data_IF_540319534815
#
_entry.id   IF_540319534815
#
_cell.length_a   1.000
_cell.length_b   1.000
_cell.length_c   1.000
_cell.angle_alpha   90.00
_cell.angle_beta   90.00
_cell.angle_gamma   90.00
#
_symmetry.space_group_name_H-M   'P 1'
#
loop_
_entity.id
_entity.type
_entity.pdbx_description
1 polymer ?
#
# COMPACT_ATOMS: atom_id res chain seq x y z
N UNK A 1 9.14 23.37 -32.39
CA UNK A 1 8.68 24.02 -31.13
C UNK A 1 7.17 23.06 -31.32
N UNK A 2 7.31 21.42 -30.98
CA UNK A 2 5.66 21.29 -30.45
C UNK A 2 6.12 19.84 -29.73
N UNK A 3 7.03 19.95 -28.76
CA UNK A 3 6.82 18.75 -27.51
C UNK A 3 6.83 19.29 -26.16
N UNK A 4 5.07 19.68 -25.98
CA UNK A 4 5.56 20.38 -24.74
C UNK A 4 4.06 20.24 -24.30
N UNK A 5 3.24 20.13 -25.39
CA UNK A 5 1.29 19.55 -24.91
C UNK A 5 1.46 18.22 -24.62
N UNK A 6 1.84 16.92 -24.46
CA UNK A 6 1.99 15.95 -23.84
C UNK A 6 1.75 15.41 -22.04
N UNK A 7 2.79 16.68 -21.57
CA UNK A 7 3.17 16.49 -20.14
C UNK A 7 1.83 16.80 -19.73
N UNK A 8 1.06 17.58 -19.86
CA UNK A 8 -0.18 18.35 -19.37
C UNK A 8 -1.79 17.30 -18.85
N UNK A 9 -1.55 16.54 -19.66
CA UNK A 9 -3.04 16.00 -19.74
C UNK A 9 -2.70 14.50 -19.18
N UNK A 10 -1.28 13.96 -18.72
CA UNK A 10 -0.90 13.29 -17.92
C UNK A 10 -1.06 13.51 -16.22
N UNK A 11 -1.06 14.85 -15.98
CA UNK A 11 -1.08 15.35 -14.65
C UNK A 11 -2.76 15.42 -13.93
N UNK A 12 -3.69 15.72 -14.60
CA UNK A 12 -5.02 15.36 -14.73
C UNK A 12 -6.01 14.40 -14.26
N UNK A 13 -5.56 13.17 -15.08
CA UNK A 13 -5.90 12.18 -15.25
C UNK A 13 -5.53 11.07 -13.98
N UNK A 14 -4.52 11.46 -13.47
CA UNK A 14 -3.50 10.78 -12.24
C UNK A 14 -4.24 11.39 -10.58
N UNK A 15 -4.59 12.26 -10.91
CA UNK A 15 -5.17 13.14 -9.38
C UNK A 15 -6.55 12.12 -9.23
N UNK A 16 -7.47 12.02 -10.67
CA UNK A 16 -9.16 11.72 -10.24
C UNK A 16 -8.69 10.04 -9.80
N UNK A 17 -7.52 9.67 -10.16
CA UNK A 17 -7.62 8.20 -10.13
C UNK A 17 -7.24 7.66 -8.71
N UNK A 18 -6.26 8.63 -7.62
CA UNK A 18 -6.06 8.86 -6.31
C UNK A 18 -7.04 8.90 -5.60
N UNK A 19 -7.71 9.74 -5.94
CA UNK A 19 -8.91 9.96 -5.32
C UNK A 19 -9.81 8.84 -5.48
N UNK A 20 -10.17 8.10 -6.67
CA UNK A 20 -11.39 7.29 -6.57
C UNK A 20 -10.68 5.80 -5.66
N UNK A 21 -9.65 5.59 -5.35
CA UNK A 21 -8.94 4.50 -4.87
C UNK A 21 -9.24 4.87 -3.14
N UNK A 22 -9.14 5.87 -3.32
CA UNK A 22 -9.06 6.80 -1.31
C UNK A 22 -10.60 6.57 -1.13
N UNK A 23 -11.92 6.27 -2.08
CA UNK A 23 -13.10 6.43 -1.64
C UNK A 23 -13.74 4.92 -1.54
N UNK A 24 -13.13 3.95 -2.18
CA UNK A 24 -13.15 3.00 -2.02
C UNK A 24 -12.85 2.15 -0.46
N UNK A 25 -11.30 2.58 -0.14
CA UNK A 25 -10.61 2.13 1.00
C UNK A 25 -11.44 2.97 2.17
N UNK A 26 -11.75 4.03 1.96
CA UNK A 26 -12.64 4.17 3.68
C UNK A 26 -13.14 3.56 3.86
N UNK A 27 -14.42 2.97 3.08
CA UNK A 27 -15.51 1.50 3.75
C UNK A 27 -14.18 0.61 4.08
N UNK A 28 -13.51 -0.27 3.49
CA UNK A 28 -13.11 -1.29 4.23
C UNK A 28 -12.22 -0.93 5.69
N UNK A 29 -11.42 -0.14 5.83
CA UNK A 29 -10.54 0.51 6.99
C UNK A 29 -11.89 0.48 8.14
N UNK A 30 -12.81 0.70 8.36
CA UNK A 30 -14.24 0.65 9.30
C UNK A 30 -14.51 -0.60 9.79
N UNK A 31 -14.88 -1.43 8.74
CA UNK A 31 -15.25 -2.68 9.27
C UNK A 31 -13.69 -3.53 10.13
N UNK A 32 -12.67 -3.22 9.66
CA UNK A 32 -12.10 -3.90 10.71
C UNK A 32 -12.35 -3.66 12.46
N UNK A 33 -12.45 -2.06 12.75
CA UNK A 33 -12.39 -1.57 13.90
C UNK A 33 -14.40 -2.32 14.63
N UNK A 34 -15.10 -2.56 13.75
CA UNK A 34 -16.58 -2.96 14.43
C UNK A 34 -16.72 -4.62 15.41
N UNK A 35 -15.55 -5.57 15.10
CA UNK A 35 -15.75 -6.58 15.27
C UNK A 35 -15.29 -6.95 16.85
N UNK A 36 -14.81 -5.92 17.46
CA UNK A 36 -14.09 -5.64 18.92
C UNK A 36 -14.71 -5.83 19.81
N UNK A 37 -16.29 -5.33 20.04
CA UNK A 37 -17.02 -5.30 21.27
C UNK A 37 -18.09 -6.50 21.27
N UNK A 38 -18.14 -6.96 22.20
CA UNK A 38 -19.02 -8.33 22.44
C UNK A 38 -18.29 -9.49 23.23
N UNK A 39 -18.59 -8.83 24.68
CA UNK A 39 -18.07 -10.31 25.89
C UNK A 39 -17.56 -9.57 27.09
N UNK A 40 -18.85 -9.13 27.78
CA UNK A 40 -18.79 -8.85 28.59
C UNK A 40 -19.41 -10.40 29.40
N UNK A 41 -18.70 -11.01 30.18
CA UNK A 41 -19.02 -11.97 30.83
C UNK A 41 -18.62 -12.07 32.79
N UNK A 42 -19.76 -11.10 32.98
CA UNK A 42 -19.83 -10.75 34.72
C UNK A 42 -19.07 -12.19 35.68
N UNK A 43 -18.35 -12.20 36.13
CA UNK A 43 -18.18 -13.51 37.38
C UNK A 43 -17.67 -12.19 38.67
N UNK A 44 -19.05 -12.22 39.48
CA UNK A 44 -18.68 -12.09 41.11
C UNK A 44 -17.77 -12.83 41.66
N UNK A 45 -16.48 -12.79 42.38
CA UNK A 45 -16.07 -13.26 43.33
C UNK A 45 -15.86 -12.83 44.46
N UNK A 46 -15.54 -13.13 45.42
CA UNK A 46 -16.04 -12.71 47.06
C UNK A 46 -14.46 -12.13 47.77
N UNK A 47 -15.17 -11.00 48.34
CA UNK A 47 -13.53 -10.12 49.29
C UNK A 47 -13.42 -11.29 50.27
N UNK A 48 -12.01 -11.61 49.70
CA UNK A 48 -11.34 -11.81 51.19
C UNK A 48 -10.25 -11.08 51.76
N UNK A 49 -10.23 -10.09 52.45
CA UNK A 49 -9.03 -9.33 53.28
C UNK A 49 -8.30 -10.27 53.84
N UNK A 50 -7.14 -10.04 53.18
CA UNK A 50 -5.72 -10.69 53.82
C UNK A 50 -4.57 -8.92 53.65
N UNK A 51 -4.74 -8.50 55.03
CA UNK A 51 -3.66 -7.35 55.17
C UNK A 51 -2.48 -8.46 54.99
N UNK A 52 -1.63 -8.10 54.18
CA UNK A 52 -0.04 -8.06 54.09
C UNK A 52 0.39 -6.76 54.46
N UNK A 53 1.93 -6.96 55.00
CA UNK A 53 2.00 -5.15 55.11
C UNK A 53 2.46 -5.11 54.52
N UNK A 54 2.38 -3.57 54.09
CA UNK A 54 2.61 -2.84 52.71
C UNK A 54 4.55 -2.12 53.11
N UNK A 55 5.29 -3.05 53.91
CA UNK A 55 6.64 -3.14 53.78
C UNK A 55 7.58 -3.45 52.79
N UNK A 56 7.14 -4.33 52.11
CA UNK A 56 7.43 -5.43 51.34
C UNK A 56 7.83 -5.02 49.89
N UNK A 57 7.03 -3.63 49.67
CA UNK A 57 6.56 -3.52 48.39
C UNK A 57 7.42 -2.28 47.98
N UNK A 58 8.17 -1.36 49.08
CA UNK A 58 8.92 -0.46 49.00
C UNK A 58 10.33 -0.73 48.82
N UNK A 59 11.09 -2.28 49.33
CA UNK A 59 12.01 -2.58 48.99
C UNK A 59 12.59 -2.88 47.51
N UNK A 60 11.61 -3.54 46.82
CA UNK A 60 12.13 -3.79 45.67
C UNK A 60 11.85 -2.82 44.39
N UNK A 61 11.71 -1.74 44.68
CA UNK A 61 11.90 -0.15 44.31
C UNK A 61 12.93 0.39 44.40
N UNK A 62 14.17 0.07 45.19
CA UNK A 62 15.27 0.61 45.24
C UNK A 62 16.31 -0.35 44.72
N UNK A 63 16.83 -0.88 43.85
CA UNK A 63 17.51 -1.88 42.82
C UNK A 63 17.76 -1.84 41.83
N UNK A 64 17.13 -1.43 40.95
CA UNK A 64 16.73 -0.72 39.28
C UNK A 64 17.92 0.95 39.33
N UNK A 65 19.01 -0.10 38.50
CA UNK A 65 20.21 1.11 38.11
C UNK A 65 19.59 2.24 37.32
N UNK A 66 19.82 3.52 37.31
CA UNK A 66 19.61 4.94 37.10
C UNK A 66 19.54 4.55 35.55
N UNK A 67 20.50 3.98 34.88
CA UNK A 67 20.46 3.49 33.60
C UNK A 67 19.02 2.88 32.93
N UNK A 68 18.71 2.05 33.87
CA UNK A 68 17.27 0.93 33.21
C UNK A 68 16.16 1.88 33.56
N UNK A 69 15.94 2.77 34.20
CA UNK A 69 14.90 3.85 34.38
C UNK A 69 15.26 5.06 33.53
N UNK A 70 16.11 4.94 32.96
CA UNK A 70 16.16 6.26 31.75
C UNK A 70 15.88 5.44 30.51
N UNK A 71 16.62 4.09 30.50
CA UNK A 71 15.97 3.40 29.15
C UNK A 71 14.60 2.86 28.98
N UNK A 72 13.85 2.70 30.33
CA UNK A 72 12.52 2.38 30.54
C UNK A 72 11.67 3.14 30.02
N UNK A 73 11.68 4.70 30.60
CA UNK A 73 11.23 5.73 30.35
C UNK A 73 11.36 6.00 28.79
N UNK A 74 12.44 5.82 28.44
CA UNK A 74 12.37 6.49 26.50
C UNK A 74 12.01 5.28 25.57
N UNK A 75 11.79 3.86 26.32
CA UNK A 75 11.30 3.01 25.18
C UNK A 75 9.29 3.39 25.37
N UNK A 76 8.80 3.70 26.92
CA UNK A 76 7.59 4.01 26.96
C UNK A 76 6.95 5.03 26.41
N UNK A 77 8.55 6.47 25.79
CA UNK A 77 7.87 7.70 25.26
C UNK A 77 8.03 7.04 23.86
N UNK A 78 8.39 6.10 23.34
CA UNK A 78 8.59 5.90 21.85
C UNK A 78 7.23 5.08 21.44
N UNK A 79 7.06 4.29 22.37
CA UNK A 79 5.94 3.49 22.63
C UNK A 79 4.51 4.50 22.14
N UNK A 80 4.44 5.51 22.93
CA UNK A 80 3.31 6.36 23.31
C UNK A 80 3.79 6.77 21.11
N UNK A 81 4.57 7.75 20.97
CA UNK A 81 4.92 8.09 19.84
C UNK A 81 4.34 7.14 18.40
N UNK A 82 4.86 6.12 18.75
CA UNK A 82 4.30 5.13 17.72
C UNK A 82 2.89 5.00 17.61
N UNK A 83 1.99 4.87 18.89
CA UNK A 83 0.79 4.99 19.17
C UNK A 83 0.44 6.16 18.45
N UNK A 84 0.80 7.14 18.21
CA UNK A 84 0.10 8.51 18.03
C UNK A 84 0.39 7.94 16.64
N UNK A 85 1.35 8.03 15.99
CA UNK A 85 1.91 7.65 14.48
C UNK A 85 1.06 6.60 13.88
N UNK A 86 0.66 5.53 14.25
CA UNK A 86 -0.85 5.00 13.43
C UNK A 86 -1.73 5.25 14.25
N UNK A 87 -2.18 6.23 14.62
CA UNK A 87 -3.43 7.23 14.69
C UNK A 87 -3.51 7.78 13.69
N UNK A 88 -2.46 8.59 13.28
CA UNK A 88 -2.31 9.20 12.27
C UNK A 88 -2.16 8.92 10.91
N UNK A 89 -1.83 7.56 10.75
CA UNK A 89 -1.65 6.83 9.44
C UNK A 89 -3.04 6.26 9.24
N UNK A 90 -3.88 5.63 10.21
CA UNK A 90 -5.41 5.58 9.97
C UNK A 90 -6.00 6.40 9.89
N UNK A 91 -6.11 7.87 10.27
CA UNK A 91 -6.71 9.11 10.37
C UNK A 91 -6.18 9.48 8.43
N UNK A 92 -5.25 9.03 7.59
CA UNK A 92 -4.92 9.10 6.51
C UNK A 92 -4.31 10.45 6.45
N UNK A 93 -3.53 10.80 7.85
CA UNK A 93 -2.52 12.47 8.30
C UNK A 93 -1.34 11.18 7.80
N UNK A 94 -0.65 11.66 6.35
CA UNK A 94 0.34 10.60 5.92
C UNK A 94 1.03 11.80 6.77
N UNK A 95 1.27 12.96 6.22
CA UNK A 95 2.75 14.00 6.71
C UNK A 95 2.73 13.77 8.30
N UNK A 96 2.12 14.07 9.19
CA UNK A 96 2.43 13.70 10.74
C UNK A 96 2.92 12.28 10.92
N UNK A 97 2.07 11.13 10.14
CA UNK A 97 2.91 10.26 10.70
C UNK A 97 3.79 9.84 10.15
N UNK A 98 4.57 10.64 8.74
CA UNK A 98 6.10 10.62 8.26
C UNK A 98 6.78 11.01 9.18
N UNK A 99 6.39 12.10 10.04
CA UNK A 99 7.33 12.77 10.89
C UNK A 99 7.55 12.27 11.98
N UNK A 100 6.86 11.68 12.92
CA UNK A 100 7.03 10.70 13.73
C UNK A 100 7.69 9.65 13.75
N UNK A 101 7.24 9.02 12.47
CA UNK A 101 8.08 7.26 11.88
C UNK A 101 9.56 8.00 11.05
N UNK A 102 9.79 8.85 11.23
CA UNK A 102 11.42 8.68 10.64
C UNK A 102 11.89 9.32 11.46
N UNK A 103 11.52 9.65 12.69
CA UNK A 103 12.37 9.91 13.96
C UNK A 103 12.22 8.82 14.58
N UNK A 104 11.35 7.89 14.77
CA UNK A 104 11.81 6.61 15.20
C UNK A 104 12.76 5.43 14.65
N UNK A 105 12.35 6.04 12.92
CA UNK A 105 13.45 5.12 12.29
C UNK A 105 14.96 4.98 12.42
N UNK A 106 15.58 6.81 13.00
CA UNK A 106 16.34 6.85 13.15
C UNK A 106 16.94 5.98 14.68
N UNK A 107 16.27 6.38 15.66
CA UNK A 107 16.64 5.79 17.03
C UNK A 107 16.35 4.18 17.28
N UNK A 108 15.51 3.34 16.53
CA UNK A 108 14.63 1.91 16.95
C UNK A 108 14.65 1.31 15.51
N UNK A 109 14.91 0.43 15.67
CA UNK A 109 14.61 -0.95 14.67
C UNK A 109 13.42 -1.13 14.39
N UNK A 110 12.72 -0.75 13.39
CA UNK A 110 11.30 -0.76 12.77
C UNK A 110 11.11 -2.48 13.03
N UNK A 111 9.85 -2.91 13.27
CA UNK A 111 9.34 -3.99 12.29
C UNK A 111 9.13 -3.76 11.00
N UNK A 112 9.18 -4.86 10.09
CA UNK A 112 9.18 -4.79 9.04
C UNK A 112 7.37 -3.85 8.62
N UNK A 113 6.24 -4.53 9.31
CA UNK A 113 5.03 -3.53 9.01
C UNK A 113 4.85 -2.30 9.57
N UNK A 114 5.98 -1.54 10.21
CA UNK A 114 5.70 -0.17 10.31
C UNK A 114 6.74 0.24 9.29
N UNK A 115 7.77 -0.67 8.80
CA UNK A 115 8.58 0.22 7.66
C UNK A 115 7.31 -0.05 6.60
N UNK A 116 6.56 -0.84 6.28
CA UNK A 116 5.61 -0.68 5.13
C UNK A 116 4.59 1.08 5.74
N UNK A 117 4.38 0.81 6.61
CA UNK A 117 3.72 2.25 7.10
C UNK A 117 4.47 3.40 6.54
N UNK A 118 5.80 3.40 7.18
CA UNK A 118 6.90 4.32 6.86
C UNK A 118 6.78 4.72 5.07
N UNK A 119 6.71 3.15 4.12
CA UNK A 119 6.30 3.83 3.07
C UNK A 119 5.58 3.91 2.08
N UNK A 120 4.76 3.57 2.92
CA UNK A 120 2.98 4.23 2.46
C UNK A 120 3.41 5.98 2.89
N UNK A 121 3.84 6.27 3.74
CA UNK A 121 3.78 7.52 3.97
C UNK A 121 4.81 8.31 3.00
N UNK A 122 5.55 7.66 2.78
CA UNK A 122 6.48 8.30 1.44
C UNK A 122 5.88 8.44 0.56
N UNK A 123 5.24 7.01 -0.17
CA UNK A 123 4.38 7.52 -1.15
C UNK A 123 3.17 8.55 -1.20
N UNK A 124 2.98 9.09 0.02
CA UNK A 124 1.52 9.97 0.30
C UNK A 124 2.22 10.94 0.30
N UNK A 125 3.40 11.51 0.67
CA UNK A 125 4.51 12.78 0.28
C UNK A 125 5.02 12.65 -0.80
N UNK A 126 5.00 12.13 -2.05
CA UNK A 126 5.15 12.05 -2.90
C UNK A 126 7.30 11.53 -3.75
N UNK A 127 7.77 11.31 -2.03
CA UNK A 127 8.73 10.86 -1.93
C UNK A 127 8.91 9.27 -2.78
N UNK A 128 8.58 9.09 -4.08
CA UNK A 128 8.51 7.45 -4.73
C UNK A 128 10.11 7.01 -4.43
N UNK A 129 11.16 7.80 -4.21
CA UNK A 129 12.50 6.76 -3.98
C UNK A 129 12.43 5.90 -2.91
N UNK A 130 12.08 7.13 -1.29
CA UNK A 130 12.28 6.46 -0.36
C UNK A 130 11.10 5.26 -0.14
N UNK A 131 9.79 5.78 -0.42
CA UNK A 131 8.62 4.45 -0.86
C UNK A 131 8.91 3.49 -1.51
N UNK A 132 9.26 3.07 -2.44
CA UNK A 132 10.14 2.18 -3.04
C UNK A 132 11.04 1.60 -2.74
N UNK A 133 12.14 2.30 -1.86
CA UNK A 133 12.93 1.65 -0.69
C UNK A 133 12.67 0.74 0.78
N UNK A 134 11.94 1.86 1.33
CA UNK A 134 10.92 0.95 2.87
C UNK A 134 10.26 -0.45 1.77
N UNK A 135 8.99 0.29 0.90
CA UNK A 135 8.44 -0.78 0.79
C UNK A 135 9.01 -2.44 0.06
N UNK A 136 10.01 -1.89 -0.74
CA UNK A 136 10.45 -3.21 -1.32
C UNK A 136 11.29 -4.01 -0.41
N UNK A 137 11.68 -3.45 0.84
CA UNK A 137 12.69 -4.06 1.62
C UNK A 137 11.66 -5.03 2.66
N UNK A 138 9.99 -3.84 3.10
CA UNK A 138 9.05 -4.82 3.93
C UNK A 138 8.75 -5.78 3.63
N UNK A 139 8.06 -5.55 2.14
CA UNK A 139 7.03 -6.74 1.27
C UNK A 139 6.89 -7.60 1.65
N UNK A 140 8.36 -8.56 1.40
CA UNK A 140 9.09 -9.93 1.56
C UNK A 140 8.73 -10.43 3.13
N UNK A 141 9.12 -9.76 3.78
CA UNK A 141 8.77 -9.95 5.26
C UNK A 141 7.44 -9.61 6.10
N UNK A 142 6.22 -9.54 4.81
CA UNK A 142 4.86 -9.47 5.07
C UNK A 142 3.72 -11.05 4.78
N UNK A 143 4.27 -11.63 4.37
CA UNK A 143 3.91 -13.03 4.45
C UNK A 143 2.64 -13.53 5.25
N UNK A 144 2.50 -13.31 6.48
CA UNK A 144 1.77 -13.73 7.18
C UNK A 144 0.41 -12.72 7.77
N UNK A 145 0.74 -11.35 6.87
CA UNK A 145 -0.38 -10.39 7.51
C UNK A 145 -1.31 -10.91 6.62
N UNK A 146 -2.92 -10.15 6.13
CA UNK A 146 -3.79 -10.11 5.26
C UNK A 146 -3.62 -9.90 3.58
N UNK A 147 -4.51 -10.65 3.42
CA UNK A 147 -3.94 -10.40 1.36
C UNK A 147 -4.34 -9.20 1.11
N UNK A 148 -5.51 -8.51 1.45
CA UNK A 148 -5.82 -7.28 1.23
C UNK A 148 -4.59 -6.40 1.38
N UNK A 149 -4.18 -5.95 2.77
CA UNK A 149 -3.11 -5.58 3.47
C UNK A 149 -2.04 -5.73 2.76
N UNK A 150 -1.29 -6.92 2.43
CA UNK A 150 -0.18 -7.28 1.29
C UNK A 150 -0.57 -6.28 0.41
N UNK A 151 -1.62 -6.31 -0.51
CA UNK A 151 -2.42 -5.91 -1.60
C UNK A 151 -2.00 -4.77 -1.70
N UNK A 152 -2.17 -4.17 -0.76
CA UNK A 152 -2.05 -2.15 -0.67
C UNK A 152 -0.76 -1.99 -0.57
N UNK A 153 0.02 -2.59 0.19
CA UNK A 153 1.76 -2.13 0.42
C UNK A 153 2.20 -2.62 -1.06
N UNK A 154 1.55 -3.66 -1.97
CA UNK A 154 2.28 -4.36 -3.08
C UNK A 154 2.22 -2.80 -4.42
N UNK A 155 0.49 -2.53 -4.24
CA UNK A 155 0.10 -1.23 -5.12
C UNK A 155 1.16 0.13 -4.83
N UNK A 156 0.94 0.62 -3.22
CA UNK A 156 2.01 1.38 -3.20
C UNK A 156 3.39 1.68 -3.30
N UNK A 157 4.11 0.41 -3.69
CA UNK A 157 5.45 0.19 -4.50
C UNK A 157 5.22 0.31 -5.95
N UNK A 158 4.47 -0.60 -6.44
CA UNK A 158 4.54 -0.59 -7.70
C UNK A 158 3.88 0.92 -8.78
N UNK A 159 3.27 1.75 -7.70
CA UNK A 159 3.18 2.94 -8.50
C UNK A 159 3.93 4.00 -8.23
N UNK A 160 4.98 3.89 -6.77
CA UNK A 160 5.86 4.64 -6.63
C UNK A 160 7.27 4.17 -7.74
N UNK A 161 7.41 2.94 -7.99
CA UNK A 161 8.37 2.71 -9.24
C UNK A 161 7.70 3.33 -10.47
N UNK A 162 6.66 3.18 -10.61
CA UNK A 162 5.32 3.69 -11.81
C UNK A 162 5.93 5.41 -11.96
N UNK A 163 6.17 6.04 -11.25
CA UNK A 163 6.05 7.15 -11.20
C UNK A 163 7.80 7.64 -11.12
N UNK A 164 8.67 6.69 -10.40
CA UNK A 164 10.10 6.90 -11.06
C UNK A 164 10.45 6.26 -12.54
N UNK A 165 9.28 5.98 -13.53
CA UNK A 165 9.91 5.11 -14.85
C UNK A 165 10.48 3.92 -14.78
N UNK A 166 10.55 3.39 -13.84
CA UNK A 166 11.30 1.68 -13.32
C UNK A 166 9.94 0.61 -13.40
N UNK A 167 9.43 0.70 -14.98
CA UNK A 167 8.00 -0.04 -15.04
C UNK A 167 8.62 -1.23 -15.19
N UNK A 168 9.87 -1.24 -15.51
CA UNK A 168 9.43 -3.35 -15.31
C UNK A 168 10.06 -3.38 -13.88
N UNK A 169 10.44 -2.63 -13.03
CA UNK A 169 10.85 -2.94 -11.82
C UNK A 169 9.15 -3.31 -11.13
N UNK A 170 8.42 -2.30 -11.72
CA UNK A 170 7.10 -2.20 -11.00
C UNK A 170 6.18 -3.49 -11.74
N UNK A 171 6.79 -4.22 -12.56
CA UNK A 171 5.89 -5.43 -12.84
C UNK A 171 5.37 -5.98 -12.32
N UNK A 172 6.70 -6.83 -11.18
CA UNK A 172 6.37 -7.87 -10.25
C UNK A 172 5.40 -7.70 -9.09
N UNK A 173 5.23 -6.31 -8.30
CA UNK A 173 4.91 -5.97 -7.56
C UNK A 173 3.20 -5.65 -7.95
N UNK A 174 2.64 -5.11 -8.78
CA UNK A 174 1.58 -5.35 -9.57
C UNK A 174 0.90 -7.23 -9.61
N UNK A 175 1.73 -7.79 -10.20
CA UNK A 175 1.64 -9.54 -10.42
C UNK A 175 1.66 -10.18 -9.35
N UNK A 176 2.04 -9.87 -8.21
CA UNK A 176 2.07 -9.81 -6.40
C UNK A 176 0.41 -9.78 -6.04
N UNK A 177 0.21 -8.67 -6.83
CA UNK A 177 -1.29 -7.77 -5.88
C UNK A 177 -2.09 -8.37 -6.72
N UNK A 178 -2.09 -8.56 -7.93
CA UNK A 178 -3.05 -9.34 -8.57
C UNK A 178 -4.05 -10.60 -7.79
N UNK A 179 -3.60 -11.62 -7.12
CA UNK A 179 -4.31 -12.37 -6.43
C UNK A 179 -4.45 -12.57 -5.03
N UNK A 180 -3.83 -11.27 -4.57
CA UNK A 180 -4.27 -10.31 -3.30
C UNK A 180 -5.64 -9.67 -3.32
N UNK A 181 -6.18 -8.56 -4.53
CA UNK A 181 -6.95 -7.18 -4.21
C UNK A 181 -7.75 -8.48 -4.39
N UNK A 182 -9.18 -7.46 -4.45
CA UNK A 182 -10.28 -7.39 -4.47
C UNK A 182 -10.72 -8.13 -5.79
N UNK A 183 -11.73 -8.42 -6.26
CA UNK A 183 -12.15 -8.45 -7.77
C UNK A 183 -12.27 -7.48 -8.76
N UNK A 184 -12.96 -6.34 -7.95
CA UNK A 184 -13.46 -5.43 -8.50
C UNK A 184 -12.13 -4.14 -9.09
N UNK A 185 -10.77 -4.76 -8.10
CA UNK A 185 -9.83 -3.64 -8.40
C UNK A 185 -8.76 -4.49 -9.25
N UNK A 186 -8.68 -5.87 -9.95
CA UNK A 186 -8.26 -6.36 -10.68
C UNK A 186 -8.16 -5.70 -11.91
N UNK A 187 -9.38 -5.42 -12.76
CA UNK A 187 -9.25 -4.68 -13.97
C UNK A 187 -8.47 -3.55 -13.64
N UNK A 188 -8.01 -2.63 -12.77
CA UNK A 188 -6.91 -1.84 -12.75
C UNK A 188 -5.89 -2.17 -12.12
N UNK A 189 -5.60 -3.10 -11.99
CA UNK A 189 -4.47 -3.66 -11.71
C UNK A 189 -3.18 -4.57 -13.52
N UNK A 190 -4.32 -4.69 -14.17
CA UNK A 190 -3.88 -5.19 -15.09
C UNK A 190 -4.05 -3.87 -16.19
N UNK A 191 -4.68 -3.30 -16.07
CA UNK A 191 -4.59 -1.68 -16.86
C UNK A 191 -3.37 -1.04 -16.42
N UNK A 192 -2.37 -1.01 -15.22
CA UNK A 192 -1.49 -0.59 -15.06
C UNK A 192 -0.31 -1.89 -15.45
N UNK A 193 -0.46 -2.74 -15.41
CA UNK A 193 0.21 -3.81 -15.87
C UNK A 193 0.68 -3.15 -17.76
N UNK A 194 -0.40 -3.63 -18.27
CA UNK A 194 -0.79 -2.98 -19.24
C UNK A 194 0.14 -1.92 -19.98
N UNK A 195 -0.06 -0.65 -19.29
CA UNK A 195 1.20 0.62 -19.22
C UNK A 195 2.76 0.10 -18.98
N UNK A 196 3.05 -0.85 -18.12
CA UNK A 196 4.37 -1.30 -17.29
C UNK A 196 4.85 -1.80 -18.69
N UNK A 197 4.14 -2.84 -18.67
CA UNK A 197 4.37 -3.23 -20.17
C UNK A 197 4.45 -2.85 -21.85
N UNK A 198 3.72 -1.56 -21.85
CA UNK A 198 3.74 -0.97 -23.10
C UNK A 198 5.00 0.03 -22.95
N UNK A 199 5.27 0.57 -21.76
CA UNK A 199 6.41 1.83 -21.67
C UNK A 199 7.86 0.56 -22.07
N UNK A 200 7.51 -0.52 -21.39
CA UNK A 200 8.98 -1.61 -21.44
C UNK A 200 9.41 -2.27 -22.88
N UNK A 201 8.02 -1.65 -23.76
CA UNK A 201 7.70 -2.01 -25.17
C UNK A 201 7.57 -3.96 -25.21
N UNK A 202 7.20 -4.44 -24.45
CA UNK A 202 6.53 -6.08 -24.54
C UNK A 202 5.21 -5.71 -25.06
N UNK A 203 5.28 -5.10 -26.40
CA UNK A 203 3.60 -4.90 -27.01
C UNK A 203 2.56 -6.26 -26.71
N UNK A 204 3.00 -7.50 -26.72
CA UNK A 204 1.72 -8.74 -26.48
C UNK A 204 1.71 -8.81 -25.05
N UNK A 205 2.46 -8.79 -24.55
CA UNK A 205 2.43 -8.53 -22.73
C UNK A 205 1.04 -7.20 -22.33
N UNK A 206 1.76 -6.27 -23.20
CA UNK A 206 0.65 -4.90 -22.86
C UNK A 206 -0.45 -5.40 -23.38
N UNK A 207 -0.46 -5.73 -24.49
CA UNK A 207 -2.23 -6.25 -25.20
C UNK A 207 -2.94 -7.15 -24.54
N UNK A 208 -2.38 -8.25 -24.28
CA UNK A 208 -3.18 -9.10 -22.84
C UNK A 208 -3.24 -8.73 -21.74
N UNK A 209 -2.77 -8.04 -21.27
CA UNK A 209 -3.24 -7.28 -19.46
C UNK A 209 -4.00 -6.22 -20.03
N UNK A 210 -3.71 -5.53 -20.96
CA UNK A 210 -4.78 -4.49 -21.67
C UNK A 210 -6.54 -4.82 -21.78
N UNK A 211 -6.02 -6.47 -22.60
CA UNK A 211 -7.54 -6.94 -23.15
C UNK A 211 -8.13 -7.70 -21.41
N UNK A 212 -7.24 -7.99 -20.56
CA UNK A 212 -7.88 -8.47 -19.08
C UNK A 212 -8.52 -7.19 -18.55
N UNK A 213 -8.25 -6.09 -18.37
CA UNK A 213 -8.45 -5.03 -17.98
C UNK A 213 -9.93 -4.60 -18.62
N UNK A 214 -10.08 -4.35 -19.67
CA UNK A 214 -11.19 -4.11 -20.67
C UNK A 214 -12.71 -5.29 -20.24
N UNK A 215 -12.01 -6.46 -20.67
CA UNK A 215 -12.61 -7.55 -19.55
C UNK A 215 -13.39 -7.40 -18.24
N UNK A 216 -12.96 -6.76 -17.10
CA UNK A 216 -12.99 -6.41 -16.42
C UNK A 216 -13.86 -5.49 -16.29
N UNK A 217 -13.28 -4.61 -16.67
CA UNK A 217 -14.30 -2.75 -16.68
C UNK A 217 -15.56 -3.06 -17.39
N UNK A 218 -15.95 -4.06 -18.56
CA UNK A 218 -17.03 -4.18 -19.06
C UNK A 218 -17.98 -5.24 -18.35
N UNK A 219 -17.35 -6.23 -16.91
CA UNK A 219 -18.24 -6.60 -16.01
C UNK A 219 -18.94 -5.58 -15.03
N UNK A 220 -17.97 -4.36 -15.01
CA UNK A 220 -18.57 -3.50 -13.85
C UNK A 220 -18.57 -2.33 -14.65
N UNK A 221 -18.96 -2.36 -15.73
CA UNK A 221 -19.85 -1.37 -16.47
C UNK A 221 -20.92 -0.04 -16.40
N UNK A 222 -21.60 -0.18 -15.36
CA UNK A 222 -23.05 0.30 -14.45
C UNK A 222 -22.51 1.99 -14.40
N UNK A 223 -21.37 2.29 -14.32
CA UNK A 223 -20.82 3.53 -13.67
C UNK A 223 -20.27 4.46 -15.40
N UNK A 224 -20.66 5.51 -15.09
CA UNK A 224 -20.23 6.53 -16.14
C UNK A 224 -18.41 6.85 -16.12
N UNK A 225 -17.46 6.39 -14.91
CA UNK A 225 -16.45 6.12 -14.93
C UNK A 225 -15.83 5.38 -15.77
N UNK A 226 -16.75 3.76 -15.80
CA UNK A 226 -16.57 2.82 -15.96
C UNK A 226 -16.17 2.63 -17.92
N UNK A 227 -17.50 3.64 -18.31
CA UNK A 227 -17.46 3.58 -19.40
C UNK A 227 -16.30 4.69 -20.16
N UNK A 228 -15.82 5.67 -19.32
CA UNK A 228 -14.62 6.38 -20.31
C UNK A 228 -13.21 5.29 -20.00
N UNK A 229 -13.40 4.59 -18.72
CA UNK A 229 -12.05 3.67 -19.23
C UNK A 229 -12.43 2.73 -20.17
N UNK A 230 -13.62 2.07 -20.17
CA UNK A 230 -13.64 1.02 -21.16
C UNK A 230 -13.55 1.43 -23.13
N UNK A 231 -13.68 2.87 -22.80
CA UNK A 231 -13.69 3.99 -24.38
C UNK A 231 -12.35 3.62 -24.30
N UNK A 232 -10.75 4.47 -23.39
CA UNK A 232 -9.54 4.84 -23.17
C UNK A 232 -8.86 3.09 -23.70
N UNK A 233 -9.17 1.88 -23.18
CA UNK A 233 -8.48 0.89 -22.88
C UNK A 233 -8.91 0.29 -24.37
N UNK A 234 -10.26 0.52 -25.34
CA UNK A 234 -10.51 0.12 -26.57
C UNK A 234 -8.95 1.00 -27.29
N UNK A 235 -9.18 2.08 -27.18
CA UNK A 235 -8.51 2.89 -28.07
C UNK A 235 -6.98 2.49 -27.93
N UNK A 236 -6.60 2.40 -26.89
CA UNK A 236 -5.18 1.77 -26.21
C UNK A 236 -4.72 0.10 -27.43
N UNK A 237 -6.21 -0.24 -27.21
CA UNK A 237 -5.79 -2.03 -28.38
C UNK A 237 -5.99 -1.37 -29.25
N UNK A 238 -6.20 -1.04 -29.60
CA UNK A 238 -6.49 -0.34 -31.44
C UNK A 238 -5.42 0.14 -32.02
N UNK A 239 -4.45 0.98 -31.09
CA UNK A 239 -3.39 1.52 -31.22
C UNK A 239 -1.75 0.52 -31.41
N UNK A 240 -2.26 -0.58 -30.49
CA UNK A 240 -1.41 -1.54 -30.35
C UNK A 240 -1.56 -3.15 -31.31
N UNK A 241 -2.62 -3.10 -32.02
CA UNK A 241 -2.85 -3.84 -33.17
C UNK A 241 -1.63 -3.85 -34.07
N UNK A 242 -1.42 -2.93 -35.10
CA UNK A 242 -0.21 -2.92 -35.65
C UNK A 242 1.28 -4.03 -35.38
N UNK A 243 1.56 -3.13 -34.10
CA UNK A 243 2.88 -3.71 -33.60
C UNK A 243 2.80 -4.96 -33.02
N UNK A 244 1.34 -5.51 -32.43
CA UNK A 244 1.62 -7.10 -32.05
C UNK A 244 1.38 -7.75 -33.27
N UNK A 245 0.52 -7.56 -34.36
CA UNK A 245 0.53 -8.96 -35.91
C UNK A 245 2.00 -8.39 -36.39
N UNK A 246 2.86 -7.40 -36.62
CA UNK A 246 3.86 -7.34 -36.98
C UNK A 246 4.66 -8.62 -36.50
N UNK A 247 4.72 -8.45 -35.19
CA UNK A 247 5.89 -9.14 -34.25
C UNK A 247 5.43 -10.72 -34.29
N UNK A 248 3.96 -11.03 -34.40
CA UNK A 248 3.94 -12.21 -34.59
C UNK A 248 4.44 -12.56 -36.15
N UNK A 249 4.19 -11.79 -37.07
CA UNK A 249 4.36 -12.06 -38.38
C UNK A 249 6.14 -12.75 -38.45
N UNK A 250 6.80 -11.65 -37.77
CA UNK A 250 8.25 -11.61 -37.82
C UNK A 250 8.95 -13.17 -36.76
N UNK A 251 8.38 -13.83 -35.84
CA UNK A 251 8.39 -14.93 -35.48
C UNK A 251 7.47 -15.84 -36.40
N UNK A 252 6.52 -15.90 -37.25
CA UNK A 252 6.59 -17.20 -37.77
C UNK A 252 7.56 -16.98 -39.42
N UNK A 253 8.04 -15.70 -39.84
CA UNK A 253 8.90 -15.69 -40.50
C UNK A 253 10.25 -16.41 -40.27
N UNK A 254 11.28 -16.44 -38.97
CA UNK A 254 11.81 -16.89 -38.37
C UNK A 254 12.02 -18.16 -38.12
N UNK A 255 10.82 -19.17 -38.27
CA UNK A 255 10.83 -20.40 -37.96
C UNK A 255 10.54 -21.34 -39.24
#
# INVERSE_FOLDING_TARGET
MQKNKCFFFHRQTFCCQVYRWHSFRKVCLLAFFLSASHGICAYSLPCRLASEPMQHQILQAETMHPDEVTQKEKKEAAAEQLSKALDYFTSQKYHECLMIMQELDKHYRLNPRYKAYLGVCYYYEWDYKQAAKYLSEAIPQLGNFSPHERSFYCWANAESLFNLQKYTEAIPFYQTMLPLCYANEKPDVHYRLGFCYLFAEQWNEAWNELLQAQKGYLKLRNTPDMQARITQVSHMLDGLKPKVVSFVLEKLIKK
#
